data_IF_340748848894
#
_entry.id   IF_340748848894
#
_cell.length_a   1.000
_cell.length_b   1.000
_cell.length_c   1.000
_cell.angle_alpha   90.00
_cell.angle_beta   90.00
_cell.angle_gamma   90.00
#
_symmetry.space_group_name_H-M   'P 1'
#
loop_
_entity.id
_entity.type
_entity.pdbx_description
1 polymer ?
#
# COMPACT_ATOMS: atom_id res chain seq x y z
N UNK A 1 -4.54 2.45 -15.28
CA UNK A 1 -5.19 1.78 -15.04
C UNK A 1 -6.44 1.92 -14.14
N UNK A 2 -6.48 2.64 -13.31
CA UNK A 2 -7.70 3.72 -12.05
C UNK A 2 -8.27 3.86 -13.33
N UNK A 3 -8.28 4.57 -13.93
CA UNK A 3 -9.68 5.54 -14.88
C UNK A 3 -10.33 4.33 -15.58
N UNK A 4 -9.74 2.83 -15.91
CA UNK A 4 -10.68 2.44 -17.02
C UNK A 4 -11.50 1.97 -15.67
N UNK A 5 -10.74 1.22 -14.29
CA UNK A 5 -11.90 1.18 -13.20
C UNK A 5 -12.80 1.95 -12.76
N UNK A 6 -12.68 3.42 -12.90
CA UNK A 6 -13.64 4.76 -12.99
C UNK A 6 -14.69 4.25 -13.53
N UNK A 7 -14.18 3.98 -15.30
CA UNK A 7 -15.19 3.85 -16.31
C UNK A 7 -16.07 2.85 -16.09
N UNK A 8 -15.46 1.54 -16.03
CA UNK A 8 -15.92 0.10 -15.27
C UNK A 8 -17.33 0.71 -14.55
N UNK A 9 -16.97 1.26 -13.06
CA UNK A 9 -17.70 1.34 -11.98
C UNK A 9 -18.88 2.43 -12.21
N UNK A 10 -18.61 3.58 -13.54
CA UNK A 10 -19.21 4.64 -13.79
C UNK A 10 -20.77 4.03 -14.94
N UNK A 11 -20.17 2.83 -15.13
CA UNK A 11 -21.34 2.20 -16.61
C UNK A 11 -21.82 1.35 -15.63
N UNK A 12 -21.29 0.85 -14.25
CA UNK A 12 -21.78 0.27 -13.31
C UNK A 12 -23.41 0.83 -12.87
N UNK A 13 -22.64 1.75 -12.13
CA UNK A 13 -23.75 2.56 -11.76
C UNK A 13 -24.66 2.98 -12.93
N UNK A 14 -24.49 3.37 -14.25
CA UNK A 14 -25.35 3.91 -14.76
C UNK A 14 -26.58 2.58 -15.54
N UNK A 15 -26.15 1.76 -15.26
CA UNK A 15 -26.97 0.17 -15.25
C UNK A 15 -28.11 0.21 -14.07
N UNK A 16 -27.32 0.50 -13.01
CA UNK A 16 -28.19 0.15 -11.88
C UNK A 16 -29.19 1.33 -12.09
N UNK A 17 -29.00 2.81 -12.25
CA UNK A 17 -30.03 3.74 -12.88
C UNK A 17 -31.28 3.39 -13.60
N UNK A 18 -30.48 2.64 -14.90
CA UNK A 18 -31.25 2.38 -15.88
C UNK A 18 -32.53 0.78 -15.37
N UNK A 19 -32.36 0.36 -14.83
CA UNK A 19 -33.23 -1.18 -13.67
C UNK A 19 -34.54 0.05 -13.22
N UNK A 20 -33.36 0.87 -12.15
CA UNK A 20 -34.63 1.92 -11.26
C UNK A 20 -35.95 2.15 -12.26
N UNK A 21 -35.35 2.96 -13.53
CA UNK A 21 -36.14 3.50 -14.32
C UNK A 21 -37.43 2.57 -15.16
N UNK A 22 -36.58 1.62 -15.29
CA UNK A 22 -37.56 0.62 -16.61
C UNK A 22 -38.50 -0.34 -15.27
N UNK A 23 -37.70 0.00 -13.99
CA UNK A 23 -38.98 -1.37 -13.18
C UNK A 23 -39.94 -0.59 -12.64
N UNK A 24 -39.79 1.00 -12.25
CA UNK A 24 -40.33 1.99 -12.11
C UNK A 24 -41.49 2.18 -12.91
N UNK A 25 -41.45 2.58 -13.97
CA UNK A 25 -42.15 2.35 -15.52
C UNK A 25 -43.43 1.32 -15.25
N UNK A 26 -42.71 -0.31 -15.34
CA UNK A 26 -43.50 -1.21 -15.30
C UNK A 26 -44.35 -0.64 -14.05
N UNK A 27 -43.75 -0.57 -12.73
CA UNK A 27 -44.93 -0.67 -11.60
C UNK A 27 -46.05 0.61 -12.02
N UNK A 28 -45.62 1.85 -12.57
CA UNK A 28 -46.61 3.01 -12.51
C UNK A 28 -47.32 2.73 -13.87
N UNK A 29 -47.33 1.75 -14.50
CA UNK A 29 -48.31 1.58 -15.81
C UNK A 29 -49.29 0.76 -15.18
N UNK A 30 -49.01 -0.79 -14.88
CA UNK A 30 -49.83 -1.55 -13.56
C UNK A 30 -50.53 -0.99 -12.83
N UNK A 31 -49.75 0.04 -11.73
CA UNK A 31 -51.04 0.51 -10.61
C UNK A 31 -51.50 1.42 -11.63
N UNK A 32 -51.45 2.08 -12.81
CA UNK A 32 -52.03 3.07 -13.27
C UNK A 32 -53.46 2.38 -13.99
N UNK A 33 -53.06 1.06 -14.78
CA UNK A 33 -54.23 -0.14 -15.59
C UNK A 33 -55.20 -0.27 -14.28
N UNK A 34 -54.80 -1.23 -12.70
CA UNK A 34 -55.31 -1.15 -12.10
C UNK A 34 -56.41 -0.36 -10.98
N UNK A 35 -56.09 1.33 -10.96
CA UNK A 35 -56.71 2.30 -10.27
C UNK A 35 -57.77 2.46 -11.54
N UNK A 36 -57.44 2.75 -12.73
CA UNK A 36 -58.56 3.22 -14.15
C UNK A 36 -59.29 1.98 -14.42
N UNK A 37 -59.05 0.93 -13.87
CA UNK A 37 -60.36 -0.61 -14.07
C UNK A 37 -61.05 -0.57 -13.19
N UNK A 38 -60.58 -0.19 -11.79
CA UNK A 38 -61.38 -0.16 -10.49
C UNK A 38 -62.23 0.88 -10.73
N UNK A 39 -61.54 2.52 -10.79
CA UNK A 39 -62.31 3.46 -10.94
C UNK A 39 -63.33 3.53 -12.27
N UNK A 40 -63.26 2.78 -13.42
CA UNK A 40 -64.34 3.14 -14.56
C UNK A 40 -64.93 1.22 -14.70
N UNK A 41 -65.12 0.66 -13.23
CA UNK A 41 -65.41 -0.46 -13.65
C UNK A 41 -65.24 -1.53 -14.65
N UNK A 42 -64.03 -1.69 -15.15
CA UNK A 42 -63.55 -2.01 -16.38
C UNK A 42 -63.50 -3.68 -15.93
N UNK A 43 -63.83 -4.71 -16.99
CA UNK A 43 -63.43 -5.99 -16.78
C UNK A 43 -62.12 -6.19 -17.58
N UNK A 44 -61.37 -6.32 -17.01
CA UNK A 44 -59.89 -6.32 -17.72
C UNK A 44 -59.79 -7.71 -18.25
N UNK A 45 -58.73 -7.68 -19.40
CA UNK A 45 -58.69 -9.64 -20.25
C UNK A 45 -58.05 -9.76 -19.08
N UNK A 46 -58.11 -11.51 -19.64
CA UNK A 46 -56.76 -12.27 -18.61
C UNK A 46 -55.59 -11.99 -18.89
N UNK A 47 -55.00 -11.65 -20.07
CA UNK A 47 -53.51 -11.13 -20.46
C UNK A 47 -53.19 -9.88 -19.10
N UNK A 48 -53.90 -9.16 -18.88
CA UNK A 48 -54.03 -8.20 -17.96
C UNK A 48 -53.72 -8.26 -16.70
N UNK A 49 -54.94 -9.01 -16.36
CA UNK A 49 -54.78 -9.72 -15.09
C UNK A 49 -53.53 -10.65 -14.28
N UNK A 50 -53.01 -11.62 -15.69
CA UNK A 50 -51.69 -11.94 -15.47
C UNK A 50 -50.62 -11.41 -15.46
N UNK A 51 -50.86 -10.32 -16.11
CA UNK A 51 -49.60 -9.31 -16.03
C UNK A 51 -49.95 -8.51 -14.33
N UNK A 52 -50.66 -8.01 -13.87
CA UNK A 52 -50.99 -7.33 -12.39
C UNK A 52 -50.97 -8.32 -11.62
N UNK A 53 -51.17 -9.75 -11.56
CA UNK A 53 -50.24 -10.00 -10.81
C UNK A 53 -49.39 -10.55 -10.47
N UNK A 54 -48.11 -9.82 -11.01
CA UNK A 54 -46.66 -9.81 -11.29
C UNK A 54 -46.11 -8.20 -10.64
N UNK A 55 -47.27 -7.82 -10.37
CA UNK A 55 -46.82 -6.22 -9.24
C UNK A 55 -46.40 -6.81 -8.08
N UNK A 56 -46.59 -7.88 -7.05
CA UNK A 56 -45.47 -8.34 -6.08
C UNK A 56 -44.08 -8.44 -6.50
N UNK A 57 -43.98 -9.16 -7.50
CA UNK A 57 -42.42 -9.69 -8.32
C UNK A 57 -41.64 -8.67 -8.51
N UNK A 58 -42.30 -7.34 -8.92
CA UNK A 58 -41.87 -6.24 -9.09
C UNK A 58 -41.32 -5.17 -8.22
N UNK A 59 -42.37 -5.60 -7.31
CA UNK A 59 -41.91 -5.09 -5.67
C UNK A 59 -40.62 -5.48 -5.49
N UNK A 60 -40.29 -6.65 -5.55
CA UNK A 60 -38.89 -7.39 -4.95
C UNK A 60 -37.71 -7.00 -5.94
N UNK A 61 -38.02 -6.97 -7.19
CA UNK A 61 -36.75 -6.48 -7.79
C UNK A 61 -36.68 -5.07 -7.51
N UNK A 62 -37.76 -4.24 -7.26
CA UNK A 62 -37.04 -2.91 -7.08
C UNK A 62 -36.46 -2.77 -5.72
N UNK A 63 -36.68 -3.62 -4.69
CA UNK A 63 -35.89 -3.96 -3.17
C UNK A 63 -34.63 -4.27 -3.88
N UNK A 64 -34.60 -5.17 -4.74
CA UNK A 64 -32.61 -5.43 -5.33
C UNK A 64 -32.21 -4.44 -5.69
N UNK A 65 -32.75 -3.27 -6.69
CA UNK A 65 -32.08 -2.24 -7.00
C UNK A 65 -31.95 -1.67 -6.62
N UNK A 66 -33.03 -1.33 -5.34
CA UNK A 66 -32.36 -0.20 -4.12
C UNK A 66 -31.20 -0.60 -3.28
N UNK A 67 -30.78 -2.07 -2.94
CA UNK A 67 -29.79 -2.73 -2.66
C UNK A 67 -28.57 -2.09 -3.96
N UNK A 68 -29.09 -2.56 -4.81
CA UNK A 68 -27.70 -2.07 -5.73
C UNK A 68 -27.02 -0.47 -6.11
N UNK A 69 -27.97 0.09 -5.75
CA UNK A 69 -27.38 1.74 -5.36
C UNK A 69 -26.35 2.07 -4.67
N UNK A 70 -26.81 1.74 -3.48
CA UNK A 70 -25.36 2.22 -2.36
C UNK A 70 -24.47 1.28 -2.53
N UNK A 71 -24.37 0.02 -3.18
CA UNK A 71 -23.40 -0.76 -3.64
C UNK A 71 -22.13 -0.09 -4.91
N UNK A 72 -23.25 0.31 -5.92
CA UNK A 72 -22.41 1.16 -7.09
C UNK A 72 -21.83 2.30 -5.87
N UNK A 73 -22.76 3.09 -5.72
CA UNK A 73 -21.95 4.34 -5.56
C UNK A 73 -20.92 4.10 -4.93
N UNK A 74 -20.88 3.05 -3.69
CA UNK A 74 -19.71 3.22 -2.78
C UNK A 74 -18.06 2.79 -3.81
N UNK A 75 -18.97 1.88 -4.99
CA UNK A 75 -17.69 1.38 -5.43
C UNK A 75 -17.26 2.54 -6.09
N UNK A 76 -18.08 3.33 -6.98
CA UNK A 76 -17.96 4.67 -7.70
C UNK A 76 -16.76 5.46 -7.08
N UNK A 77 -17.08 5.90 -5.13
CA UNK A 77 -16.70 6.45 -4.31
C UNK A 77 -15.13 6.01 -4.48
N UNK A 78 -14.60 4.83 -4.04
CA UNK A 78 -13.68 4.60 -3.98
C UNK A 78 -13.06 4.27 -5.22
N UNK A 79 -13.36 3.88 -6.56
CA UNK A 79 -12.41 4.14 -7.42
C UNK A 79 -12.41 5.95 -7.96
N UNK A 80 -13.00 6.45 -7.81
CA UNK A 80 -12.74 7.88 -7.71
C UNK A 80 -11.46 8.34 -6.53
N UNK A 81 -11.58 7.93 -5.41
CA UNK A 81 -10.48 8.24 -4.61
C UNK A 81 -9.11 7.77 -4.92
N UNK A 82 -9.03 6.37 -5.55
CA UNK A 82 -8.38 5.69 -6.50
C UNK A 82 -7.67 6.45 -7.45
N UNK A 83 -8.52 7.34 -8.05
CA UNK A 83 -7.62 8.37 -9.27
C UNK A 83 -6.89 9.12 -8.56
N UNK A 84 -7.65 10.08 -7.79
CA UNK A 84 -7.34 11.18 -7.78
C UNK A 84 -6.10 11.00 -6.21
N UNK A 85 -6.38 10.34 -5.00
CA UNK A 85 -5.83 10.55 -4.20
C UNK A 85 -4.20 9.31 -3.92
N UNK A 86 -3.98 8.65 -5.03
CA UNK A 86 -3.13 7.56 -5.53
C UNK A 86 -2.97 6.54 -4.24
N UNK A 87 -4.02 6.51 -3.40
CA UNK A 87 -3.76 5.55 -1.78
C UNK A 87 -4.94 4.56 -2.50
N UNK A 88 -3.69 3.77 -2.92
CA UNK A 88 -3.85 2.32 -3.07
C UNK A 88 -3.70 1.61 -2.21
N UNK A 89 -5.11 1.68 -1.12
CA UNK A 89 -4.34 0.49 0.60
C UNK A 89 -5.18 -0.84 -0.33
N UNK A 90 -4.46 -1.73 0.43
CA UNK A 90 -4.60 -3.37 0.17
C UNK A 90 -6.48 -3.31 0.40
N UNK A 91 -6.81 -2.50 1.70
CA UNK A 91 -8.49 -2.51 2.11
C UNK A 91 -9.35 -1.93 1.21
N UNK A 92 -8.70 -0.99 0.29
CA UNK A 92 -9.85 -0.30 -0.81
C UNK A 92 -10.01 -1.31 -2.17
N UNK A 93 -8.76 -1.86 -1.90
CA UNK A 93 -8.58 -3.19 -3.23
C UNK A 93 -9.74 -4.04 -3.12
N UNK A 94 -9.86 -4.57 -1.83
CA UNK A 94 -10.72 -5.95 -1.57
C UNK A 94 -11.81 -5.31 -1.31
N UNK A 95 -12.09 -4.19 -0.43
CA UNK A 95 -13.37 -3.31 -1.01
C UNK A 95 -13.95 -3.70 -2.17
N UNK A 96 -13.65 -2.78 -3.45
CA UNK A 96 -13.89 -3.25 -4.38
C UNK A 96 -13.91 -4.41 -5.19
N UNK A 97 -13.35 -4.97 -4.71
CA UNK A 97 -13.61 -6.85 -5.44
C UNK A 97 -14.66 -7.37 -4.26
N UNK A 98 -15.31 -7.39 -3.22
CA UNK A 98 -16.17 -7.86 -2.32
C UNK A 98 -17.46 -7.10 -3.30
N UNK A 99 -17.64 -5.72 -3.07
CA UNK A 99 -18.36 -5.04 -3.67
C UNK A 99 -18.86 -5.43 -5.28
N UNK A 100 -17.95 -5.52 -6.18
CA UNK A 100 -18.58 -5.76 -7.76
C UNK A 100 -18.84 -7.74 -7.25
N UNK A 101 -18.40 -8.20 -6.41
CA UNK A 101 -18.85 -9.87 -6.68
C UNK A 101 -20.65 -9.71 -6.11
N UNK A 102 -20.82 -8.93 -4.77
CA UNK A 102 -21.81 -8.86 -4.54
C UNK A 102 -22.67 -8.19 -5.67
N UNK A 103 -22.30 -7.32 -6.72
CA UNK A 103 -23.24 -6.26 -7.41
C UNK A 103 -23.50 -7.30 -8.47
N UNK A 104 -22.35 -8.50 -9.19
CA UNK A 104 -22.83 -9.46 -9.76
C UNK A 104 -24.23 -10.01 -9.64
N UNK A 105 -23.81 -10.30 -8.22
CA UNK A 105 -24.94 -11.97 -7.49
C UNK A 105 -25.90 -10.84 -7.68
N UNK A 106 -26.31 -9.66 -7.53
CA UNK A 106 -27.19 -8.84 -7.36
C UNK A 106 -28.63 -8.81 -8.91
N UNK A 107 -27.41 -8.28 -10.15
CA UNK A 107 -27.62 -8.50 -11.46
C UNK A 107 -28.17 -9.57 -11.59
N UNK A 108 -27.54 -10.77 -11.46
CA UNK A 108 -27.63 -11.99 -12.15
C UNK A 108 -29.14 -12.23 -11.42
N UNK A 109 -29.38 -12.18 -10.03
CA UNK A 109 -30.75 -12.53 -9.21
C UNK A 109 -31.90 -11.60 -9.57
N UNK A 110 -31.59 -10.11 -10.45
CA UNK A 110 -32.81 -9.61 -11.17
C UNK A 110 -32.74 -10.01 -12.12
N UNK A 111 -32.24 -10.68 -13.27
CA UNK A 111 -32.10 -10.53 -14.52
C UNK A 111 -32.68 -12.54 -14.80
N UNK A 112 -32.43 -13.62 -14.04
CA UNK A 112 -32.77 -14.99 -13.54
C UNK A 112 -34.21 -14.49 -13.34
N UNK A 113 -34.77 -13.64 -13.18
CA UNK A 113 -36.03 -13.50 -12.56
C UNK A 113 -37.25 -12.62 -13.57
N UNK A 114 -36.24 -11.77 -13.96
CA UNK A 114 -37.09 -10.68 -15.07
C UNK A 114 -36.57 -10.68 -16.08
N UNK A 115 -37.76 -10.03 -17.35
CA UNK A 115 -36.79 -9.53 -18.73
C UNK A 115 -37.44 -8.57 -18.72
N UNK A 116 -36.26 -7.52 -19.23
CA UNK A 116 -36.08 -6.44 -19.30
C UNK A 116 -36.01 -6.28 -20.55
N UNK A 117 -36.77 -5.57 -21.01
CA UNK A 117 -36.42 -4.98 -22.32
C UNK A 117 -35.37 -3.76 -23.00
N UNK A 118 -34.73 -3.47 -24.19
CA UNK A 118 -34.01 -2.90 -24.73
C UNK A 118 -32.59 -2.84 -24.14
N UNK A 119 -31.95 -1.41 -23.62
CA UNK A 119 -30.58 -1.65 -23.69
C UNK A 119 -30.05 -2.58 -22.60
N UNK A 120 -30.95 -3.21 -21.78
CA UNK A 120 -30.60 -4.12 -20.64
C UNK A 120 -30.54 -5.57 -21.42
N UNK A 121 -31.18 -5.73 -22.25
CA UNK A 121 -30.84 -7.07 -23.59
C UNK A 121 -29.91 -7.31 -23.71
N UNK A 122 -28.46 -6.47 -23.77
CA UNK A 122 -27.18 -6.86 -23.70
C UNK A 122 -26.90 -7.43 -22.43
N UNK A 123 -27.32 -8.81 -22.11
CA UNK A 123 -26.87 -9.38 -21.41
C UNK A 123 -25.79 -9.72 -20.85
N UNK A 124 -24.52 -9.25 -21.84
CA UNK A 124 -23.27 -9.33 -21.57
C UNK A 124 -22.75 -8.18 -20.80
N UNK A 125 -23.25 -6.99 -21.03
CA UNK A 125 -22.62 -5.77 -20.84
C UNK A 125 -22.25 -5.30 -19.10
N UNK A 126 -23.21 -5.83 -18.18
CA UNK A 126 -22.88 -6.00 -17.09
C UNK A 126 -21.79 -6.93 -16.37
N UNK A 127 -22.16 -8.15 -16.98
CA UNK A 127 -21.22 -8.79 -16.45
C UNK A 127 -19.52 -8.90 -16.95
N UNK A 128 -19.37 -8.07 -18.40
CA UNK A 128 -17.69 -8.10 -18.98
C UNK A 128 -17.63 -7.22 -18.03
N UNK A 129 -18.31 -6.46 -17.64
CA UNK A 129 -17.67 -4.97 -17.03
C UNK A 129 -17.66 -5.02 -15.78
N UNK A 130 -18.15 -6.04 -14.63
CA UNK A 130 -17.65 -6.69 -13.56
C UNK A 130 -16.86 -7.36 -13.40
N UNK A 131 -16.53 -8.11 -15.02
CA UNK A 131 -15.34 -9.07 -14.92
C UNK A 131 -14.13 -8.24 -15.57
N UNK A 132 -14.13 -6.98 -15.96
CA UNK A 132 -12.93 -6.37 -16.12
C UNK A 132 -12.39 -5.52 -14.80
N UNK A 133 -13.60 -4.90 -14.09
CA UNK A 133 -13.17 -4.51 -12.60
C UNK A 133 -12.71 -5.32 -11.55
N UNK A 134 -13.16 -6.98 -11.54
CA UNK A 134 -12.67 -7.58 -11.50
C UNK A 134 -11.25 -7.97 -11.37
N UNK A 135 -10.73 -8.17 -12.22
CA UNK A 135 -9.46 -8.99 -13.11
C UNK A 135 -8.55 -7.60 -12.89
N UNK A 136 -8.89 -6.27 -13.34
CA UNK A 136 -8.02 -5.24 -13.12
C UNK A 136 -7.50 -4.70 -11.18
N UNK A 137 -8.86 -5.28 -10.43
CA UNK A 137 -8.75 -4.71 -8.90
C UNK A 137 -7.84 -6.29 -8.83
N UNK A 138 -7.87 -7.15 -9.31
CA UNK A 138 -7.10 -8.30 -8.29
C UNK A 138 -5.38 -8.22 -9.15
N UNK A 139 -5.56 -7.46 -10.19
CA UNK A 139 -4.32 -7.42 -10.57
C UNK A 139 -3.47 -6.03 -9.82
N UNK A 140 -4.25 -5.42 -9.04
CA UNK A 140 -3.71 -4.34 -8.69
C UNK A 140 -3.28 -4.64 -7.00
N UNK A 141 -4.21 -5.81 -6.63
CA UNK A 141 -3.83 -6.40 -5.36
C UNK A 141 -2.36 -7.18 -5.53
N UNK A 142 -2.59 -7.89 -6.45
CA UNK A 142 -1.35 -8.97 -6.94
C UNK A 142 -0.03 -7.40 -6.69
N UNK A 143 -0.43 -6.38 -7.46
CA UNK A 143 0.90 -5.23 -7.54
C UNK A 143 1.33 -4.81 -6.35
N UNK A 144 0.29 -4.76 -5.28
CA UNK A 144 0.23 -4.41 -4.28
C UNK A 144 0.89 -4.84 -2.88
N UNK A 145 0.56 -6.86 -3.37
CA UNK A 145 0.92 -7.79 -2.52
C UNK A 145 2.85 -8.04 -2.90
N UNK A 146 3.31 -8.00 -4.13
CA UNK A 146 4.05 -8.42 -5.07
C UNK A 146 4.90 -7.03 -5.35
N UNK A 147 4.45 -5.76 -5.35
CA UNK A 147 5.05 -4.62 -5.32
C UNK A 147 6.00 -4.48 -4.40
N UNK A 148 7.47 -5.36 -4.58
CA UNK A 148 8.54 -5.20 -3.90
C UNK A 148 8.63 -3.12 -3.56
N UNK A 149 8.94 -2.86 -2.70
CA UNK A 149 9.13 -1.09 -2.37
C UNK A 149 10.73 -0.87 -3.42
N UNK A 150 10.14 -1.17 -4.99
CA UNK A 150 11.50 -1.50 -6.30
C UNK A 150 12.00 -0.18 -6.69
N UNK A 151 11.06 0.41 -6.19
CA UNK A 151 11.72 2.66 -6.47
C UNK A 151 11.99 3.10 -5.77
N UNK A 152 12.41 2.71 -4.62
CA UNK A 152 13.49 3.59 -3.43
C UNK A 152 14.49 3.69 -3.80
N UNK A 153 15.07 4.87 -4.49
CA UNK A 153 16.19 4.57 -5.18
C UNK A 153 16.75 5.78 -5.05
N UNK A 154 17.48 6.28 -4.14
CA UNK A 154 17.59 7.61 -4.05
C UNK A 154 19.42 8.06 -4.79
N UNK A 155 19.47 8.77 -5.65
CA UNK A 155 20.39 9.09 -6.72
C UNK A 155 21.78 10.36 -5.56
N UNK A 156 22.55 9.88 -5.58
CA UNK A 156 23.73 10.86 -4.79
C UNK A 156 24.55 11.80 -6.01
N UNK A 157 24.73 12.55 -6.20
CA UNK A 157 25.44 13.83 -6.67
C UNK A 157 26.44 14.08 -6.21
N UNK A 158 27.49 13.88 -6.16
CA UNK A 158 29.48 14.09 -5.90
C UNK A 158 29.53 15.38 -5.81
N UNK A 159 28.51 16.15 -6.54
CA UNK A 159 28.98 17.64 -6.49
C UNK A 159 27.97 18.64 -5.34
N UNK A 160 27.38 17.60 -4.93
CA UNK A 160 26.63 18.81 -4.07
C UNK A 160 26.18 18.02 -2.40
N UNK A 161 26.83 17.53 -2.18
CA UNK A 161 27.20 17.04 -0.88
C UNK A 161 26.06 17.44 0.25
N UNK A 162 26.31 18.63 0.54
CA UNK A 162 25.35 19.35 1.37
C UNK A 162 23.46 19.32 1.21
N UNK A 163 22.94 18.97 -0.23
CA UNK A 163 21.94 18.50 -0.52
C UNK A 163 21.85 17.07 -0.92
N UNK A 164 22.90 15.99 -0.94
CA UNK A 164 22.60 14.95 -0.50
C UNK A 164 22.09 14.46 0.92
N UNK A 165 22.92 15.22 1.90
CA UNK A 165 22.74 15.35 3.27
C UNK A 165 21.65 14.98 3.30
N UNK A 166 20.62 16.41 2.93
CA UNK A 166 18.92 16.67 3.34
C UNK A 166 18.26 15.84 2.86
N UNK A 167 18.88 15.66 1.53
CA UNK A 167 17.69 14.19 0.59
C UNK A 167 18.04 12.79 1.17
N UNK A 168 18.83 12.40 2.09
CA UNK A 168 19.14 11.25 2.38
C UNK A 168 18.62 11.52 3.69
N UNK A 169 18.62 12.36 5.09
CA UNK A 169 18.26 12.43 5.68
C UNK A 169 16.29 12.52 5.88
N UNK A 170 15.58 13.14 4.69
CA UNK A 170 14.15 13.74 4.43
C UNK A 170 13.74 12.20 3.43
N UNK A 171 14.34 11.46 2.51
CA UNK A 171 13.97 10.12 2.21
C UNK A 171 14.24 9.06 2.42
N UNK A 172 15.65 8.58 2.79
CA UNK A 172 15.63 7.20 3.66
C UNK A 172 15.69 7.56 4.87
N UNK A 173 16.08 8.10 5.59
CA UNK A 173 15.68 7.99 7.14
C UNK A 173 14.44 8.35 7.53
N UNK A 174 13.73 9.28 6.81
CA UNK A 174 12.19 9.24 7.19
C UNK A 174 11.33 7.75 6.96
N UNK A 175 11.86 6.76 6.16
CA UNK A 175 11.39 5.30 6.22
C UNK A 175 11.77 4.38 7.19
N UNK A 176 12.66 4.69 7.96
CA UNK A 176 13.05 3.82 8.84
C UNK A 176 12.80 4.15 10.79
N UNK A 177 12.16 3.84 11.24
CA UNK A 177 11.96 3.72 12.63
C UNK A 177 12.02 2.63 13.16
N UNK A 178 12.12 2.53 14.72
CA UNK A 178 12.70 1.70 15.41
C UNK A 178 13.69 1.39 16.02
N UNK A 179 13.83 0.31 15.58
CA UNK A 179 15.21 -0.76 16.07
C UNK A 179 16.07 -0.60 14.06
N UNK A 180 17.13 0.38 14.93
CA UNK A 180 17.93 0.98 12.99
C UNK A 180 18.98 0.06 13.25
N UNK A 181 19.43 -0.79 12.68
CA UNK A 181 20.70 -1.33 12.51
C UNK A 181 21.52 -1.13 11.61
N UNK A 182 22.58 -0.90 11.50
CA UNK A 182 23.83 -0.34 10.33
C UNK A 182 24.62 -1.37 10.07
N UNK A 183 24.87 -1.71 8.56
CA UNK A 183 26.52 -2.80 8.55
C UNK A 183 27.28 -1.69 7.80
N UNK A 184 27.64 -1.24 8.44
CA UNK A 184 29.14 -0.58 7.58
C UNK A 184 30.77 -1.07 8.01
N UNK A 185 31.35 -1.59 6.76
CA UNK A 185 32.34 -2.04 7.62
C UNK A 185 33.97 -0.94 7.65
N UNK A 186 33.50 0.16 7.26
CA UNK A 186 34.28 1.41 7.46
C UNK A 186 34.11 2.52 7.79
N UNK A 187 33.03 2.32 9.31
CA UNK A 187 32.48 3.02 10.22
C UNK A 187 33.83 3.72 10.87
N UNK A 188 33.76 5.31 10.80
CA UNK A 188 34.61 6.01 11.73
C UNK A 188 34.32 6.76 12.19
N UNK A 189 35.24 8.21 12.34
CA UNK A 189 35.02 9.34 13.54
C UNK A 189 33.76 10.22 12.81
N UNK A 190 34.19 10.10 10.92
CA UNK A 190 33.49 11.28 10.40
C UNK A 190 31.78 10.40 10.21
N UNK A 191 32.05 9.52 9.92
CA UNK A 191 30.30 8.51 10.45
C UNK A 191 29.68 9.02 11.34
N UNK A 192 30.49 8.58 12.99
CA UNK A 192 29.49 9.50 13.68
C UNK A 192 28.99 10.59 13.14
N UNK A 193 29.60 11.98 12.81
CA UNK A 193 29.00 13.36 12.48
C UNK A 193 27.85 12.74 11.61
N UNK A 194 28.68 12.42 10.42
CA UNK A 194 27.54 12.09 9.31
C UNK A 194 26.15 11.56 10.10
N UNK A 195 25.89 10.43 10.47
CA UNK A 195 24.87 9.57 11.04
C UNK A 195 24.14 10.35 12.25
N UNK A 196 24.89 11.20 13.02
CA UNK A 196 23.97 12.44 13.73
C UNK A 196 23.35 13.39 13.24
N UNK A 197 24.11 14.20 12.07
CA UNK A 197 23.33 14.75 11.07
C UNK A 197 22.04 14.26 10.25
N UNK A 198 22.30 12.96 10.10
CA UNK A 198 21.48 11.80 9.02
C UNK A 198 19.86 11.80 10.08
N UNK A 199 20.34 11.26 11.44
CA UNK A 199 19.07 10.96 11.88
C UNK A 199 18.68 12.36 12.81
N UNK A 200 19.06 13.17 12.71
CA UNK A 200 18.60 14.57 14.10
C UNK A 200 17.38 14.69 13.86
N UNK A 201 16.86 14.88 12.41
CA UNK A 201 15.50 15.36 12.49
C UNK A 201 14.35 14.25 12.59
N UNK A 202 15.07 13.05 12.85
CA UNK A 202 13.95 11.66 13.13
C UNK A 202 14.18 11.03 14.31
N UNK A 203 15.20 11.29 15.07
CA UNK A 203 15.44 10.76 16.63
C UNK A 203 14.24 10.43 17.22
N UNK A 204 13.13 10.98 17.33
CA UNK A 204 12.11 10.62 17.79
C UNK A 204 11.17 9.19 17.73
N UNK A 205 11.87 8.91 16.32
CA UNK A 205 10.97 7.41 15.74
C UNK A 205 12.37 6.28 15.86
N UNK A 206 13.14 6.66 16.34
CA UNK A 206 14.36 5.39 16.84
C UNK A 206 14.56 4.88 17.79
N UNK A 207 14.03 3.80 18.82
CA UNK A 207 14.10 2.74 20.14
C UNK A 207 15.45 2.26 20.29
N UNK A 208 16.29 2.31 19.38
CA UNK A 208 17.46 1.72 19.33
C UNK A 208 18.39 1.51 18.05
N UNK A 209 19.40 1.70 18.04
CA UNK A 209 20.71 1.92 17.34
C UNK A 209 21.79 1.21 17.57
N UNK A 210 21.42 -0.07 16.63
CA UNK A 210 22.74 -0.89 16.50
C UNK A 210 23.51 -1.07 15.15
N UNK A 211 25.13 -0.75 15.84
CA UNK A 211 26.10 -0.77 14.60
C UNK A 211 27.12 -1.65 14.74
N UNK A 212 27.11 -2.40 13.48
CA UNK A 212 28.21 -2.95 13.14
C UNK A 212 29.41 -2.58 12.09
N UNK A 213 30.57 -2.83 12.67
CA UNK A 213 31.51 -2.19 12.07
C UNK A 213 32.63 -2.95 12.03
N UNK A 214 33.99 -2.84 11.15
CA UNK A 214 35.78 -3.62 11.29
C UNK A 214 36.17 -1.82 11.78
N UNK A 215 37.03 -2.32 12.99
CA UNK A 215 37.84 -1.35 13.36
C UNK A 215 39.89 -1.96 13.51
N UNK A 216 40.36 -1.53 12.91
CA UNK A 216 41.98 -1.69 12.69
C UNK A 216 42.56 -0.82 14.43
N UNK A 217 43.48 -1.28 14.60
CA UNK A 217 43.91 -0.92 16.65
C UNK A 217 44.29 0.11 16.61
N UNK A 218 44.59 0.84 15.09
CA UNK A 218 45.06 2.49 15.44
C UNK A 218 44.17 3.40 15.41
N UNK A 219 42.93 3.69 15.48
CA UNK A 219 41.72 3.81 15.23
C UNK A 219 41.69 5.42 16.13
N UNK A 220 42.37 6.37 16.09
CA UNK A 220 42.71 7.53 17.00
C UNK A 220 41.78 8.31 16.66
N UNK A 221 40.81 9.06 18.01
CA UNK A 221 39.70 9.51 17.84
C UNK A 221 38.16 9.02 18.26
N UNK A 222 38.60 7.55 17.31
CA UNK A 222 37.10 7.19 17.81
C UNK A 222 36.25 6.43 19.00
N UNK A 223 37.36 5.89 19.77
CA UNK A 223 36.73 6.15 21.30
C UNK A 223 35.77 7.47 21.61
N UNK A 224 36.03 8.43 21.57
CA UNK A 224 35.93 10.14 22.01
C UNK A 224 34.02 10.16 20.87
N UNK A 225 34.54 9.89 19.90
CA UNK A 225 33.86 10.00 18.78
C UNK A 225 32.03 8.98 19.40
N UNK A 226 32.80 7.73 19.41
CA UNK A 226 31.74 6.46 20.03
C UNK A 226 30.97 7.41 21.67
N UNK A 227 31.95 7.72 22.62
CA UNK A 227 31.46 7.83 23.65
C UNK A 227 30.44 9.50 23.73
N UNK A 228 31.01 10.10 22.57
CA UNK A 228 29.91 11.55 22.72
C UNK A 228 28.78 11.05 21.93
N UNK A 229 28.91 10.18 21.01
CA UNK A 229 27.43 9.82 20.30
C UNK A 229 26.96 8.88 21.18
N UNK A 230 27.13 7.85 22.24
CA UNK A 230 26.41 7.33 22.83
C UNK A 230 25.66 8.41 24.07
N UNK A 231 26.32 9.19 24.50
CA UNK A 231 25.90 9.60 25.47
C UNK A 231 24.24 10.57 24.85
N UNK A 232 24.73 11.17 23.73
CA UNK A 232 23.76 12.18 22.78
C UNK A 232 22.50 11.25 22.68
N UNK A 233 22.91 10.00 22.37
CA UNK A 233 21.61 9.11 22.47
C UNK A 233 20.70 8.37 23.71
N UNK A 234 21.23 8.56 24.14
CA UNK A 234 21.24 8.09 25.89
C UNK A 234 20.31 9.40 26.40
N UNK A 235 20.53 10.93 26.24
CA UNK A 235 20.06 11.46 26.97
C UNK A 235 18.94 12.03 25.99
N UNK A 236 18.31 11.38 24.65
CA UNK A 236 17.05 10.67 23.93
C UNK A 236 16.36 9.26 24.41
N UNK A 237 16.99 8.63 25.30
CA UNK A 237 16.27 7.74 25.46
C UNK A 237 16.76 6.83 24.49
N UNK A 238 17.57 6.88 23.62
CA UNK A 238 17.62 5.68 22.41
C UNK A 238 18.80 4.92 22.96
N UNK A 239 19.02 3.45 22.64
CA UNK A 239 19.63 2.72 23.31
C UNK A 239 20.49 2.49 22.11
N UNK A 240 21.78 2.52 22.30
CA UNK A 240 23.05 2.77 21.17
C UNK A 240 24.16 1.09 21.74
N UNK A 241 24.64 0.47 20.39
CA UNK A 241 25.28 -0.55 20.54
C UNK A 241 25.83 -0.80 19.06
N UNK A 242 27.56 -0.73 19.50
CA UNK A 242 28.64 -0.80 18.57
C UNK A 242 29.10 -2.09 18.89
N UNK A 243 28.91 -2.95 17.74
CA UNK A 243 29.97 -4.08 17.35
C UNK A 243 31.15 -3.98 16.58
N UNK A 244 32.12 -4.71 17.01
CA UNK A 244 33.37 -5.21 15.90
C UNK A 244 33.28 -6.29 15.35
N UNK A 245 33.40 -6.52 14.23
CA UNK A 245 33.22 -7.77 13.28
C UNK A 245 34.39 -8.17 13.18
N UNK A 246 34.59 -9.77 13.52
CA UNK A 246 36.08 -10.20 12.61
C UNK A 246 36.52 -9.92 11.67
N UNK A 247 37.78 -10.30 11.25
CA UNK A 247 38.48 -10.01 9.98
C UNK A 247 37.85 -11.22 8.96
N UNK A 248 38.03 -12.11 9.41
CA UNK A 248 37.09 -13.31 8.47
C UNK A 248 35.62 -12.24 7.79
N UNK A 249 34.92 -11.76 8.46
CA UNK A 249 33.19 -11.17 8.49
C UNK A 249 33.91 -9.80 7.42
N UNK A 250 34.52 -9.11 7.95
CA UNK A 250 35.17 -7.89 6.82
C UNK A 250 35.49 -8.08 5.42
N UNK A 251 36.46 -9.29 5.69
CA UNK A 251 36.72 -9.66 4.07
C UNK A 251 35.81 -10.48 3.36
N UNK A 252 35.07 -10.97 3.66
CA UNK A 252 33.59 -11.34 2.64
C UNK A 252 32.94 -10.20 2.94
N UNK A 253 32.25 -9.31 3.70
CA UNK A 253 31.02 -8.22 3.86
C UNK A 253 31.66 -7.42 2.93
N UNK A 254 31.22 -7.44 1.44
CA UNK A 254 31.55 -6.06 0.66
C UNK A 254 30.29 -5.05 0.76
N UNK A 255 28.98 -5.08 1.02
CA UNK A 255 27.74 -4.94 1.16
C UNK A 255 27.41 -3.90 2.31
N UNK A 256 26.84 -3.19 2.08
CA UNK A 256 26.80 -1.97 3.56
C UNK A 256 25.23 -1.75 3.50
N UNK A 257 24.54 -2.06 4.72
CA UNK A 257 23.05 -2.32 4.91
C UNK A 257 22.61 -1.07 6.01
N UNK A 258 21.67 -0.45 5.63
CA UNK A 258 21.10 0.40 6.84
C UNK A 258 19.70 -0.28 7.15
N UNK A 259 18.95 -0.65 8.08
CA UNK A 259 17.89 -1.55 8.15
C UNK A 259 17.09 -0.92 9.11
N UNK A 260 15.58 -0.93 9.34
CA UNK A 260 14.77 -1.32 10.33
C UNK A 260 14.22 -2.58 10.26
N UNK A 261 12.88 -2.42 11.36
CA UNK A 261 12.60 -4.10 11.46
C UNK A 261 11.61 -4.52 10.35
N UNK A 262 11.43 -3.79 9.17
CA UNK A 262 10.51 -4.43 8.07
C UNK A 262 11.26 -3.60 6.80
N UNK A 263 12.40 -2.63 7.11
CA UNK A 263 12.63 -2.43 5.60
C UNK A 263 14.49 -2.23 5.22
N UNK A 264 14.95 -2.60 4.44
CA UNK A 264 16.20 -2.63 4.07
C UNK A 264 16.37 -1.94 3.23
N UNK A 265 18.17 -1.16 2.95
CA UNK A 265 18.27 -0.58 2.05
C UNK A 265 20.10 -0.37 1.96
N UNK A 266 20.35 -0.84 0.77
CA UNK A 266 21.87 -0.55 0.32
C UNK A 266 22.21 0.61 0.02
N UNK A 267 23.63 0.95 1.59
CA UNK A 267 23.82 2.39 1.67
C UNK A 267 25.64 2.43 0.82
N UNK A 268 25.34 3.67 0.68
CA UNK A 268 27.34 3.96 0.92
C UNK A 268 27.87 4.16 2.05
N UNK A 269 29.48 4.29 1.90
CA UNK A 269 29.97 4.29 3.43
C UNK A 269 29.30 5.63 4.04
N UNK A 270 29.03 5.55 5.62
CA UNK A 270 28.46 6.69 6.19
C UNK A 270 29.41 7.69 6.47
N UNK A 271 30.68 7.59 6.47
CA UNK A 271 31.66 8.37 6.30
C UNK A 271 31.90 9.50 5.53
N UNK A 272 31.37 8.86 4.08
CA UNK A 272 31.37 9.61 2.47
C UNK A 272 29.85 9.69 2.02
N UNK A 273 28.96 9.53 2.62
CA UNK A 273 27.99 9.03 2.19
C UNK A 273 27.30 9.77 1.45
N UNK A 274 27.93 11.67 1.43
CA UNK A 274 27.22 12.46 0.75
C UNK A 274 28.10 12.55 -0.36
N UNK A 275 28.70 12.04 -0.65
CA UNK A 275 29.88 12.12 -1.73
C UNK A 275 30.15 11.20 -2.67
N UNK A 276 29.80 10.15 -2.29
CA UNK A 276 30.22 9.16 -3.47
C UNK A 276 28.47 8.77 -4.61
N UNK A 277 29.27 8.47 -5.52
CA UNK A 277 28.34 8.46 -6.77
C UNK A 277 27.89 7.43 -6.60
N UNK A 278 27.39 6.66 -5.69
CA UNK A 278 26.69 5.64 -5.36
C UNK A 278 25.02 5.82 -5.18
N UNK A 279 24.23 4.95 -5.73
CA UNK A 279 22.24 4.78 -5.58
C UNK A 279 22.11 3.99 -4.36
N UNK A 280 21.33 4.48 -3.24
CA UNK A 280 20.97 4.06 -2.42
C UNK A 280 19.74 3.22 -2.97
N UNK A 281 19.39 2.12 -2.97
CA UNK A 281 18.53 1.32 -2.91
C UNK A 281 17.97 0.14 -2.06
N UNK A 282 16.72 -0.30 -2.24
CA UNK A 282 16.22 -1.38 -1.79
C UNK A 282 17.09 -3.13 -1.55
N UNK A 283 16.65 -3.58 -0.69
CA UNK A 283 16.99 -4.99 -0.13
C UNK A 283 16.14 -5.62 -0.18
N UNK A 284 16.17 -6.90 -0.26
CA UNK A 284 15.67 -7.96 -0.14
C UNK A 284 15.87 -7.85 1.83
N UNK A 285 14.64 -7.66 2.83
CA UNK A 285 14.80 -7.07 4.16
C UNK A 285 15.14 -8.82 5.08
N UNK A 286 14.56 -9.87 4.28
CA UNK A 286 14.78 -11.11 5.10
C UNK A 286 16.10 -11.70 4.78
N UNK A 287 16.85 -11.39 4.24
CA UNK A 287 18.24 -11.65 3.56
C UNK A 287 19.04 -10.99 4.36
N UNK A 288 18.94 -9.65 4.26
CA UNK A 288 19.62 -8.35 5.09
C UNK A 288 19.68 -9.10 6.66
N UNK A 289 18.44 -9.03 7.31
CA UNK A 289 18.48 -9.31 8.58
C UNK A 289 19.00 -10.34 8.82
N UNK A 290 18.80 -11.84 8.32
CA UNK A 290 19.58 -12.65 8.35
C UNK A 290 21.38 -12.88 8.54
N UNK A 291 21.78 -11.47 7.54
CA UNK A 291 23.21 -11.50 7.12
C UNK A 291 23.59 -10.59 8.28
N UNK A 292 22.81 -9.71 9.09
CA UNK A 292 23.64 -8.55 10.00
C UNK A 292 23.64 -9.57 11.56
N UNK A 293 22.35 -10.36 11.50
CA UNK A 293 22.34 -11.34 13.23
C UNK A 293 23.68 -12.16 12.71
N UNK A 294 23.65 -13.00 11.69
CA UNK A 294 24.68 -13.56 11.59
C UNK A 294 26.34 -13.14 12.35
N UNK A 295 26.63 -11.96 11.91
CA UNK A 295 27.64 -11.07 12.43
C UNK A 295 27.87 -10.73 13.32
N UNK A 296 26.73 -10.12 13.65
CA UNK A 296 26.22 -9.54 15.01
C UNK A 296 26.34 -10.53 16.11
N UNK A 297 25.78 -11.31 16.00
CA UNK A 297 26.23 -12.55 16.96
C UNK A 297 27.60 -12.92 17.26
N UNK A 298 28.56 -13.40 16.53
CA UNK A 298 29.99 -13.68 16.38
C UNK A 298 31.13 -12.11 16.72
N UNK A 299 30.02 -11.22 16.06
CA UNK A 299 30.90 -9.82 16.78
C UNK A 299 30.88 -9.57 18.24
N UNK A 300 32.46 -8.41 18.54
CA UNK A 300 32.67 -8.35 20.06
C UNK A 300 32.14 -6.91 20.53
N UNK A 301 31.09 -6.74 21.07
CA UNK A 301 30.83 -4.65 21.73
C UNK A 301 32.24 -4.43 21.93
N UNK A 302 31.82 -3.09 21.50
CA UNK A 302 33.18 -2.24 21.73
C UNK A 302 33.81 -1.68 23.45
N UNK A 303 32.80 -1.42 24.13
CA UNK A 303 33.05 -1.87 25.57
C UNK A 303 33.98 -3.03 25.99
N UNK A 304 33.63 -4.15 24.99
CA UNK A 304 34.53 -5.53 25.17
C UNK A 304 35.90 -5.57 24.42
N UNK A 305 35.83 -4.95 23.33
CA UNK A 305 37.43 -5.20 22.54
C UNK A 305 38.28 -4.03 22.74
N UNK A 306 37.56 -2.56 23.67
CA UNK A 306 38.72 -1.45 24.01
C UNK A 306 39.23 -1.55 25.50
N UNK A 307 38.42 -2.73 26.04
CA UNK A 307 39.69 -3.04 27.08
C UNK A 307 40.65 -4.12 27.00
N UNK A 308 40.88 -4.67 25.77
CA UNK A 308 41.58 -5.86 25.69
C UNK A 308 42.45 -5.50 24.62
N UNK A 309 42.54 -4.21 23.84
CA UNK A 309 43.54 -3.59 23.06
C UNK A 309 44.70 -2.50 24.08
#
# INVERSE_FOLDING_TARGET
>A
MSIVIVICVFIALFYTFYYIIDISRSIGIYEGILTISEHYNITLSQSLKLGLSTLPTLGIALDIVYIMIPISVMMFAIAILWMFSRLYSKWSVSAIIILSAIYVMLVHLLESNFNFNGFAESFMVPYIINLLILALSVYSLIAILYGSDSDFEIEINPLTPYSNMAIISNKLMRHLKGDLRILDSHFDNTSFDNLSRLILRNMNKYTSIYILTYLEENSRGFGRGYTDFKNELQNKNIKFELRIMGREDFSRQHERIMMDSNTAYKIPPINIINRKSEHIVSLNHDEAFRRFNEIWNRSKSYENFSKGS
#
